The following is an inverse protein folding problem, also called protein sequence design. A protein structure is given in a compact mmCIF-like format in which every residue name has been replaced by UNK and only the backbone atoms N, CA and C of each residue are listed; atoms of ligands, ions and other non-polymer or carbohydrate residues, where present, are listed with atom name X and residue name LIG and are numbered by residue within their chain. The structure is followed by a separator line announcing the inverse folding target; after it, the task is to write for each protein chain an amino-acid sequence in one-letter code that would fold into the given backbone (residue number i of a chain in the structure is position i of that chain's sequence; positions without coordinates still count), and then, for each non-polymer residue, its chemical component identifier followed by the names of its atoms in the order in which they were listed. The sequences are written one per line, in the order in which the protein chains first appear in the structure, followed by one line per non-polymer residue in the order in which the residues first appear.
data_IF_956439286186
#
_entry.id   IF_956439286186
#
_cell.length_a   1.000
_cell.length_b   1.000
_cell.length_c   1.000
_cell.angle_alpha   90.00
_cell.angle_beta   90.00
_cell.angle_gamma   90.00
#
_symmetry.space_group_name_H-M   'P 1'
#
loop_
_entity.id
_entity.type
_entity.pdbx_description
1 polymer ?
#
# COMPACT_ATOMS: atom_id res chain seq x y z
N UNK A 1 19.60 9.12 14.08
CA UNK A 1 19.71 7.63 14.29
C UNK A 1 20.86 6.90 13.63
N UNK A 2 22.17 6.65 14.38
CA UNK A 2 23.22 6.27 13.78
C UNK A 2 23.05 4.66 12.83
N UNK A 3 22.69 5.36 11.79
CA UNK A 3 22.55 4.64 10.53
C UNK A 3 21.47 3.08 10.74
N UNK A 4 20.56 3.41 11.49
CA UNK A 4 19.20 2.48 11.68
C UNK A 4 18.27 2.71 10.66
N UNK A 5 17.70 4.05 10.17
CA UNK A 5 17.10 4.20 9.42
C UNK A 5 17.84 5.06 8.07
N UNK A 6 17.47 4.27 6.69
CA UNK A 6 17.35 5.41 5.79
C UNK A 6 16.58 5.32 4.52
N UNK A 7 16.26 6.57 3.93
CA UNK A 7 15.29 6.67 2.87
C UNK A 7 16.05 7.11 1.37
N UNK A 8 15.97 6.29 0.55
CA UNK A 8 16.30 6.79 -0.94
C UNK A 8 15.02 6.60 -1.70
N UNK A 9 14.97 7.49 -2.20
CA UNK A 9 14.34 7.79 -3.31
C UNK A 9 14.58 7.68 -4.80
N UNK A 10 14.40 6.36 -5.67
CA UNK A 10 15.15 6.01 -6.71
C UNK A 10 14.19 6.56 -7.82
N UNK A 11 15.16 7.68 -8.36
CA UNK A 11 14.53 9.08 -9.79
C UNK A 11 14.38 7.91 -10.81
N UNK A 12 13.96 8.09 -11.73
CA UNK A 12 13.16 7.75 -13.22
C UNK A 12 12.68 6.16 -13.30
N UNK A 13 11.77 5.82 -12.06
CA UNK A 13 11.42 4.43 -11.77
C UNK A 13 10.09 4.15 -13.32
N UNK A 14 11.15 2.89 -13.75
CA UNK A 14 10.94 2.26 -14.98
C UNK A 14 11.28 0.82 -14.51
N UNK A 15 10.59 0.00 -15.79
CA UNK A 15 10.74 -1.26 -15.82
C UNK A 15 12.01 -1.82 -15.73
N UNK A 16 13.53 -1.45 -15.93
CA UNK A 16 14.47 -2.06 -15.89
C UNK A 16 14.88 -1.71 -14.17
N UNK A 17 14.63 -0.32 -13.60
CA UNK A 17 14.64 -0.14 -12.45
C UNK A 17 13.63 -1.67 -11.69
N UNK A 18 12.76 -1.55 -12.04
CA UNK A 18 11.51 -2.33 -11.41
C UNK A 18 12.28 -3.54 -10.77
N UNK A 19 12.95 -4.50 -12.02
CA UNK A 19 13.58 -5.81 -12.46
C UNK A 19 14.60 -5.74 -11.49
N UNK A 20 14.91 -5.35 -10.54
CA UNK A 20 15.98 -4.87 -9.36
C UNK A 20 15.07 -4.76 -8.59
N UNK A 21 14.07 -4.13 -8.06
CA UNK A 21 13.30 -3.86 -7.16
C UNK A 21 12.50 -4.98 -6.68
N UNK A 22 12.05 -5.65 -7.35
CA UNK A 22 10.85 -6.37 -7.08
C UNK A 22 11.66 -8.05 -6.40
N UNK A 23 12.99 -8.48 -7.02
CA UNK A 23 13.56 -9.57 -6.38
C UNK A 23 14.17 -9.20 -5.28
N UNK A 24 14.71 -7.86 -4.59
CA UNK A 24 15.21 -7.57 -3.35
C UNK A 24 14.10 -6.50 -2.36
N UNK A 25 13.17 -6.54 -2.41
CA UNK A 25 12.42 -6.30 -1.74
C UNK A 25 11.80 -7.49 -0.69
N UNK A 26 11.93 -6.53 1.01
CA UNK A 26 11.49 -7.98 1.78
C UNK A 26 9.82 -7.36 1.67
N UNK A 27 8.93 -6.34 1.64
CA UNK A 27 7.75 -5.80 1.87
C UNK A 27 7.52 -4.93 0.77
N UNK A 28 5.94 -5.29 0.39
CA UNK A 28 5.63 -4.59 -0.21
C UNK A 28 4.51 -3.93 -0.17
N UNK A 29 4.65 -2.47 0.15
CA UNK A 29 3.70 -1.65 0.21
C UNK A 29 2.54 -1.24 -1.02
N UNK A 30 1.01 -1.73 -0.19
CA UNK A 30 -0.02 -1.83 -1.16
C UNK A 30 -1.46 -1.08 -0.26
N UNK A 31 -0.68 0.59 -0.36
CA UNK A 31 -1.37 0.82 0.98
C UNK A 31 -2.79 2.23 0.20
N UNK A 32 -3.35 1.72 -0.69
CA UNK A 32 -4.44 2.69 -1.29
C UNK A 32 -5.04 2.87 -0.76
N UNK A 33 -5.96 3.69 -0.30
CA UNK A 33 -7.49 4.05 0.44
C UNK A 33 -8.45 2.81 -0.17
N UNK A 34 -9.17 2.28 0.50
CA UNK A 34 -10.18 0.99 0.23
C UNK A 34 -11.24 1.34 -0.84
N UNK A 35 -11.50 0.57 -1.55
CA UNK A 35 -12.08 0.77 -2.91
C UNK A 35 -11.76 1.94 -3.89
N UNK A 36 -10.40 2.24 -4.29
CA UNK A 36 -9.63 3.21 -5.12
C UNK A 36 -8.72 2.67 -6.22
N UNK A 37 -8.43 1.54 -5.58
CA UNK A 37 -7.22 0.56 -6.72
C UNK A 37 -8.22 -0.59 -7.18
N UNK A 38 -8.48 -0.58 -8.38
CA UNK A 38 -9.38 -1.66 -9.32
C UNK A 38 -8.54 -3.46 -9.35
N UNK A 39 -7.37 -3.49 -9.21
CA UNK A 39 -6.34 -4.47 -9.20
C UNK A 39 -5.09 -4.28 -8.24
N UNK A 40 -4.50 -3.84 -9.49
CA UNK A 40 -2.60 -3.28 -9.08
C UNK A 40 -1.83 -4.95 -9.51
N UNK A 41 -0.75 -4.80 -10.57
CA UNK A 41 -0.06 -5.53 -10.67
C UNK A 41 1.64 -5.58 -9.97
N UNK A 42 1.72 -4.20 -9.68
CA UNK A 42 2.81 -4.85 -8.98
C UNK A 42 3.08 -5.43 -7.55
N UNK A 43 1.88 -5.45 -7.04
CA UNK A 43 1.54 -6.07 -5.74
C UNK A 43 1.74 -7.75 -6.26
N UNK A 44 1.54 -7.91 -7.56
CA UNK A 44 1.55 -9.35 -8.04
C UNK A 44 3.01 -9.96 -8.01
N UNK A 45 3.77 -9.01 -8.63
CA UNK A 45 5.27 -8.97 -8.86
C UNK A 45 5.91 -9.29 -7.34
N UNK A 46 5.52 -8.74 -6.76
CA UNK A 46 5.79 -8.38 -5.36
C UNK A 46 5.90 -9.80 -4.68
N UNK A 47 4.39 -10.61 -4.25
CA UNK A 47 4.21 -11.56 -4.05
C UNK A 47 5.03 -12.60 -4.66
N UNK A 48 5.22 -12.98 -6.01
CA UNK A 48 6.03 -13.47 -6.67
C UNK A 48 7.55 -13.74 -6.33
N UNK A 49 7.90 -12.58 -5.77
CA UNK A 49 9.38 -12.58 -5.77
C UNK A 49 9.38 -12.34 -4.07
N UNK A 50 8.74 -12.94 -3.53
CA UNK A 50 8.15 -13.61 -2.37
C UNK A 50 8.58 -11.77 -0.84
N UNK A 51 7.91 -10.95 -1.61
CA UNK A 51 7.71 -9.89 -0.67
C UNK A 51 6.54 -9.82 -0.10
N UNK A 52 6.65 -9.58 1.43
CA UNK A 52 5.40 -9.66 1.91
C UNK A 52 4.44 -8.44 1.99
N UNK A 53 3.34 -8.58 1.41
CA UNK A 53 2.19 -7.26 1.42
C UNK A 53 1.99 -6.82 2.77
N UNK A 54 2.24 -5.66 3.16
CA UNK A 54 1.57 -4.63 3.97
C UNK A 54 0.13 -3.67 3.40
N UNK A 55 -1.02 -3.70 3.67
CA UNK A 55 -1.79 -2.77 2.83
C UNK A 55 -3.23 -3.03 3.35
N UNK A 56 -3.97 -2.22 2.54
CA UNK A 56 -5.46 -2.05 2.73
C UNK A 56 -5.98 -3.46 2.14
N UNK A 57 -7.38 -4.01 2.73
CA UNK A 57 -8.13 -5.03 1.58
C UNK A 57 -8.87 -3.85 0.53
N UNK A 58 -8.00 -3.91 -0.93
CA UNK A 58 -8.76 -3.21 -1.67
C UNK A 58 -7.98 -3.83 -3.29
N UNK A 59 -8.61 -3.80 -3.87
CA UNK A 59 -7.79 -4.39 -5.45
C UNK A 59 -7.56 -5.74 -5.69
N UNK A 60 -6.38 -5.83 -5.77
CA UNK A 60 -5.27 -7.52 -5.89
C UNK A 60 -5.36 -7.65 -4.33
N UNK A 61 -4.87 -7.06 -3.37
CA UNK A 61 -4.69 -7.46 -2.16
C UNK A 61 -5.57 -8.37 -1.54
N UNK A 62 -6.61 -8.31 -1.67
CA UNK A 62 -8.19 -9.23 -1.53
C UNK A 62 -7.92 -10.51 -2.08
N UNK A 63 -7.34 -10.74 -3.86
CA UNK A 63 -7.11 -11.68 -4.27
C UNK A 63 -5.48 -12.25 -3.48
N UNK A 64 -4.90 -11.57 -3.29
CA UNK A 64 -3.40 -12.39 -2.74
C UNK A 64 -3.26 -12.67 -1.52
N UNK A 65 -3.97 -12.08 -0.13
CA UNK A 65 -4.69 -12.32 1.26
C UNK A 65 -6.14 -13.79 0.87
N UNK A 66 -6.39 -14.20 0.16
CA UNK A 66 -7.00 -15.47 -0.20
C UNK A 66 -5.99 -15.97 -0.58
N UNK A 67 -5.15 -16.37 -1.37
CA UNK A 67 -4.14 -17.50 -1.97
C UNK A 67 -3.08 -17.24 -1.32
N UNK A 68 -3.03 -16.60 -0.78
CA UNK A 68 -2.08 -16.39 0.81
C UNK A 68 -2.01 -17.36 1.78
N UNK A 69 -3.28 -16.77 2.27
CA UNK A 69 -3.65 -16.71 3.50
C UNK A 69 -3.58 -15.69 4.19
N UNK A 70 -4.56 -15.28 5.32
CA UNK A 70 -4.13 -14.60 6.14
C UNK A 70 -3.22 -14.14 7.36
N UNK A 71 -3.35 -15.19 7.49
CA UNK A 71 -1.31 -15.18 8.38
C UNK A 71 -0.51 -14.46 7.55
N UNK A 72 -0.50 -14.58 6.39
CA UNK A 72 1.21 -14.33 5.96
C UNK A 72 0.91 -12.86 4.51
N UNK A 73 0.30 -12.31 5.17
CA UNK A 73 0.30 -10.80 4.96
C UNK A 73 0.09 -9.72 6.16
N UNK A 74 0.12 -8.71 6.18
CA UNK A 74 -0.55 -7.38 7.09
C UNK A 74 -1.15 -6.34 6.59
N UNK A 75 -2.17 -6.57 6.79
CA UNK A 75 -3.74 -5.72 6.47
C UNK A 75 -4.01 -5.12 7.80
N UNK A 76 -4.38 -3.48 7.47
CA UNK A 76 -4.48 -2.98 8.29
C UNK A 76 -6.21 -1.74 7.10
N UNK A 77 -6.59 -0.78 8.03
CA UNK A 77 -6.91 0.61 7.65
C UNK A 77 -8.31 -0.28 7.11
N UNK A 78 -9.64 0.77 6.95
CA UNK A 78 -10.44 1.20 6.84
C UNK A 78 -11.21 -0.42 6.07
N UNK A 79 -12.37 -0.83 5.72
CA UNK A 79 -12.47 -1.57 4.58
C UNK A 79 -13.32 -0.35 3.41
N UNK A 80 -13.84 -0.89 2.50
CA UNK A 80 -14.45 0.06 1.31
C UNK A 80 -15.80 0.30 1.31
N UNK A 81 -16.60 -0.51 2.55
CA UNK A 81 -17.85 0.15 3.18
C UNK A 81 -17.82 1.20 3.69
N UNK A 82 -16.99 1.09 5.23
CA UNK A 82 -16.37 1.82 6.15
C UNK A 82 -15.86 3.52 5.55
N UNK A 83 -14.88 3.38 4.08
CA UNK A 83 -14.46 4.50 3.80
C UNK A 83 -15.97 5.19 2.79
N UNK A 84 -16.55 4.34 1.90
CA UNK A 84 -17.90 4.64 1.46
C UNK A 84 -18.98 5.35 2.83
N UNK A 85 -19.22 4.80 3.76
CA UNK A 85 -20.48 5.81 4.59
C UNK A 85 -19.59 6.65 5.33
N UNK A 86 -17.96 6.91 5.29
CA UNK A 86 -17.62 8.40 5.46
C UNK A 86 -17.71 9.50 4.61
N UNK A 87 -17.54 8.97 3.16
CA UNK A 87 -17.94 9.87 2.47
C UNK A 87 -18.95 10.28 2.27
N UNK A 88 -20.29 9.23 2.25
CA UNK A 88 -21.19 9.34 2.05
C UNK A 88 -22.31 10.80 3.64
N UNK A 89 -21.65 9.87 4.68
CA UNK A 89 -22.21 10.92 5.70
C UNK A 89 -21.61 12.31 6.11
N UNK A 90 -20.40 12.41 5.25
CA UNK A 90 -19.77 14.28 5.19
C UNK A 90 -19.28 14.03 6.64
N UNK A 91 -19.12 13.56 7.91
CA UNK A 91 -19.06 13.39 9.27
C UNK A 91 -17.57 13.45 9.36
N UNK A 92 -16.56 12.77 8.10
CA UNK A 92 -15.27 12.63 8.80
C UNK A 92 -14.52 14.26 9.58
N UNK A 93 -13.84 14.42 10.25
CA UNK A 93 -12.81 15.61 10.54
C UNK A 93 -11.30 15.21 10.57
N UNK A 94 -10.37 15.42 9.44
CA UNK A 94 -8.97 14.94 10.09
C UNK A 94 -8.59 15.79 11.48
N UNK A 95 -8.77 16.98 12.04
CA UNK A 95 -8.62 17.15 13.27
C UNK A 95 -8.97 16.50 14.24
N UNK A 96 -10.12 15.80 14.51
CA UNK A 96 -10.14 14.79 15.39
C UNK A 96 -9.32 13.72 15.66
N UNK A 97 -8.65 13.17 14.16
CA UNK A 97 -7.65 12.26 14.49
C UNK A 97 -6.22 12.81 14.87
N UNK A 98 -6.18 13.60 14.84
CA UNK A 98 -4.16 14.90 14.87
C UNK A 98 -4.87 14.78 16.83
N UNK A 99 -6.00 15.46 17.06
CA UNK A 99 -6.42 15.09 18.61
C UNK A 99 -6.05 14.03 19.72
N UNK A 100 -6.72 12.94 18.90
CA UNK A 100 -6.60 11.37 19.36
C UNK A 100 -5.11 10.47 19.29
N UNK A 101 -4.01 11.44 18.39
CA UNK A 101 -3.29 10.98 18.28
C UNK A 101 -1.74 11.74 18.25
N UNK A 102 -0.94 12.14 19.17
CA UNK A 102 0.03 12.84 19.56
C UNK A 102 1.30 12.54 18.48
N UNK A 103 1.49 11.33 17.93
CA UNK A 103 2.67 10.78 17.34
C UNK A 103 2.24 11.93 15.61
N UNK A 104 0.90 11.03 15.35
CA UNK A 104 0.29 12.20 14.48
C UNK A 104 0.23 13.34 14.14
N UNK A 105 -0.30 14.18 15.01
CA UNK A 105 0.20 15.31 15.31
C UNK A 105 1.33 16.30 14.56
N UNK A 106 2.40 15.10 15.65
CA UNK A 106 3.60 15.97 15.47
C UNK A 106 4.21 16.07 14.34
N UNK A 107 4.09 14.54 13.32
CA UNK A 107 4.26 14.14 11.96
C UNK A 107 3.78 15.42 10.90
N UNK A 108 2.37 15.72 11.42
CA UNK A 108 1.36 17.00 10.69
C UNK A 108 1.87 18.00 10.56
N UNK A 109 2.30 18.70 12.19
CA UNK A 109 2.81 19.60 12.50
C UNK A 109 4.64 20.17 11.81
N UNK A 110 5.40 19.30 11.28
CA UNK A 110 6.03 18.77 11.12
C UNK A 110 6.37 19.30 9.66
N UNK A 111 5.51 19.38 8.88
CA UNK A 111 5.17 19.48 7.52
C UNK A 111 5.65 21.26 7.47
N UNK A 112 5.39 21.58 8.35
CA UNK A 112 5.11 23.39 8.19
C UNK A 112 5.33 23.70 9.52
N UNK A 113 6.44 23.51 10.37
CA UNK A 113 7.26 23.88 11.68
C UNK A 113 8.95 24.53 11.20
N UNK A 114 9.43 23.79 10.14
CA UNK A 114 10.54 24.02 9.54
C UNK A 114 11.44 22.95 9.69
N UNK A 115 11.23 21.95 10.50
CA UNK A 115 12.07 20.93 10.88
C UNK A 115 12.49 19.75 9.37
N UNK A 116 11.85 19.96 8.52
CA UNK A 116 13.00 19.43 7.46
C UNK A 116 13.45 20.58 6.77
N UNK A 117 13.47 22.25 6.55
CA UNK A 117 14.12 22.78 6.15
C UNK A 117 13.50 23.90 6.57
N UNK A 118 14.86 24.78 7.34
CA UNK A 118 14.88 25.93 8.27
C UNK A 118 14.16 27.01 7.37
N UNK A 119 15.24 27.11 6.09
CA UNK A 119 15.05 28.25 5.09
C UNK A 119 13.92 28.43 4.34
N UNK A 120 13.09 27.24 4.27
CA UNK A 120 12.06 26.89 3.53
C UNK A 120 10.76 26.80 4.17
N UNK A 121 10.48 27.22 5.26
CA UNK A 121 9.30 26.30 6.24
C UNK A 121 8.16 26.13 5.13
N UNK A 122 7.48 26.86 4.54
CA UNK A 122 6.21 26.61 4.33
C UNK A 122 5.96 25.59 2.82
N UNK A 123 7.51 25.07 2.61
CA UNK A 123 7.85 24.57 1.37
C UNK A 123 6.65 23.01 1.01
N UNK A 124 6.14 22.51 2.15
CA UNK A 124 5.20 21.41 2.10
C UNK A 124 3.64 21.88 3.36
N UNK A 125 3.74 23.25 2.46
CA UNK A 125 2.13 23.77 3.37
C UNK A 125 1.13 23.43 2.77
N UNK A 126 1.24 22.69 1.09
CA UNK A 126 0.48 22.31 0.02
C UNK A 126 0.08 21.23 0.60
N UNK A 127 0.93 20.56 0.95
CA UNK A 127 0.66 18.56 2.00
C UNK A 127 -0.10 18.82 3.05
N UNK A 128 0.30 19.71 3.97
CA UNK A 128 -0.50 20.03 5.37
C UNK A 128 -2.19 20.79 4.72
N UNK A 129 -1.85 21.40 3.85
CA UNK A 129 -3.16 21.90 3.99
C UNK A 129 -4.39 20.88 2.76
N UNK A 130 -3.52 20.08 1.97
CA UNK A 130 -4.85 18.92 1.49
C UNK A 130 -5.18 18.09 2.76
N UNK A 131 -4.67 17.48 3.55
CA UNK A 131 -4.90 16.93 4.42
C UNK A 131 -5.26 17.66 5.91
N UNK A 132 -5.39 18.84 6.03
CA UNK A 132 -5.89 19.79 7.00
C UNK A 132 -7.39 20.83 6.74
N UNK A 133 -7.04 21.40 5.36
CA UNK A 133 -8.34 22.04 5.36
C UNK A 133 -8.71 21.54 3.94
N UNK A 134 -8.06 20.79 2.78
CA UNK A 134 -8.69 20.73 1.43
C UNK A 134 -8.01 21.40 0.55
N UNK A 135 -8.20 21.16 -0.79
CA UNK A 135 -7.37 22.11 -1.47
C UNK A 135 -8.39 21.78 -3.00
N UNK A 136 -8.67 22.17 -4.02
CA UNK A 136 -9.06 22.74 -4.87
C UNK A 136 -10.56 21.82 -5.25
N UNK A 137 -11.22 22.45 -3.98
CA UNK A 137 -12.61 22.31 -4.17
C UNK A 137 -12.88 20.72 -3.22
N UNK A 138 -11.81 19.59 -2.90
CA UNK A 138 -11.22 18.85 -2.60
C UNK A 138 -11.49 18.81 -0.91
N UNK A 139 -12.59 17.89 -0.40
CA UNK A 139 -12.71 17.72 1.52
C UNK A 139 -10.95 17.66 2.04
N UNK A 140 -10.66 17.98 2.63
CA UNK A 140 -9.38 17.77 3.94
C UNK A 140 -9.57 16.17 3.95
N UNK A 141 -8.46 15.68 3.95
CA UNK A 141 -7.66 14.60 3.90
C UNK A 141 -8.30 13.38 3.40
N UNK A 142 -8.82 14.06 1.80
CA UNK A 142 -10.01 13.50 0.98
C UNK A 142 -9.47 11.52 0.94
N UNK A 143 -8.23 11.01 1.19
CA UNK A 143 -7.69 9.82 0.72
C UNK A 143 -8.19 8.98 2.47
N UNK A 144 -8.24 9.89 3.54
CA UNK A 144 -8.42 8.71 5.13
C UNK A 144 -6.87 8.77 5.02
N UNK A 145 -6.14 9.24 4.68
CA UNK A 145 -4.72 9.22 5.19
C UNK A 145 -4.33 9.22 6.95
N UNK A 146 -4.96 10.15 7.48
CA UNK A 146 -4.76 10.85 8.78
C UNK A 146 -5.73 9.46 9.54
N UNK A 147 -6.97 9.35 8.80
CA UNK A 147 -7.47 8.22 9.43
C UNK A 147 -7.15 6.83 9.72
N UNK A 148 -6.23 6.06 8.74
CA UNK A 148 -6.00 5.12 8.66
C UNK A 148 -4.51 5.12 9.54
N UNK A 149 -3.70 6.68 9.47
CA UNK A 149 -2.55 6.52 9.94
C UNK A 149 -2.33 5.29 11.61
N UNK A 150 -3.03 5.43 12.03
CA UNK A 150 -2.92 4.80 13.42
C UNK A 150 -3.01 2.93 13.66
N UNK A 151 -3.73 2.74 12.62
CA UNK A 151 -3.60 1.37 11.97
C UNK A 151 -2.67 0.78 11.47
N UNK A 152 -2.15 1.34 10.67
CA UNK A 152 -1.06 1.31 9.64
C UNK A 152 0.17 1.13 10.24
N UNK A 153 0.46 1.96 11.68
CA UNK A 153 1.56 2.08 12.31
C UNK A 153 1.56 1.13 13.20
N UNK A 154 0.11 0.34 13.62
CA UNK A 154 0.24 -1.08 14.18
C UNK A 154 0.17 -2.38 13.24
N UNK A 155 0.11 -2.00 12.01
CA UNK A 155 0.81 -3.14 11.15
C UNK A 155 1.94 -3.14 10.83
N UNK A 156 2.70 -1.42 10.56
CA UNK A 156 4.37 -1.73 10.12
C UNK A 156 4.99 -2.24 11.60
N UNK A 157 4.39 -2.07 12.77
CA UNK A 157 5.14 -1.83 14.59
C UNK A 157 4.45 -4.17 13.95
N UNK A 158 3.88 -4.72 14.04
CA UNK A 158 3.66 -6.00 13.87
C UNK A 158 4.34 -6.51 12.43
N UNK A 159 4.81 -5.83 11.70
CA UNK A 159 5.45 -6.41 10.40
C UNK A 159 7.00 -6.30 10.91
N UNK A 160 7.22 -5.37 11.31
CA UNK A 160 8.76 -5.26 12.28
C UNK A 160 9.25 -6.18 13.51
N UNK A 161 7.69 -7.13 14.39
CA UNK A 161 8.18 -7.95 15.27
C UNK A 161 7.97 -9.77 14.27
N UNK A 162 7.20 -9.76 13.50
CA UNK A 162 7.10 -10.56 12.58
C UNK A 162 8.96 -10.94 11.69
N UNK A 163 9.69 -9.57 11.37
CA UNK A 163 10.98 -9.56 10.88
C UNK A 163 11.77 -10.71 11.82
N UNK A 164 11.85 -10.44 12.47
CA UNK A 164 13.03 -10.75 13.78
C UNK A 164 12.94 -12.27 13.88
N UNK A 165 11.39 -13.05 13.72
CA UNK A 165 11.70 -14.19 13.16
C UNK A 165 11.59 -14.61 12.29
N UNK A 166 13.19 -14.99 11.75
CA UNK A 166 13.44 -14.73 10.16
C UNK A 166 12.68 -16.41 9.26
N UNK A 167 13.11 -17.04 10.51
CA UNK A 167 12.05 -18.69 10.19
C UNK A 167 10.67 -18.35 9.99
N UNK A 168 9.92 -18.22 10.81
CA UNK A 168 8.62 -17.60 10.59
C UNK A 168 8.18 -16.68 9.11
N UNK A 169 9.21 -15.55 8.87
CA UNK A 169 9.02 -14.63 7.74
C UNK A 169 9.33 -15.48 6.83
N UNK A 170 10.30 -16.40 6.61
CA UNK A 170 10.92 -16.90 5.27
C UNK A 170 9.12 -17.99 4.81
N UNK A 171 9.25 -18.40 6.20
CA UNK A 171 7.65 -19.86 5.59
C UNK A 171 6.75 -18.46 4.97
N UNK A 172 6.30 -17.10 5.82
CA UNK A 172 5.34 -16.31 5.22
C UNK A 172 5.59 -16.65 3.75
N UNK A 173 7.25 -15.54 3.45
CA UNK A 173 7.42 -15.71 1.90
C UNK A 173 6.94 -16.48 0.95
N UNK A 174 7.68 -17.99 1.50
CA UNK A 174 7.49 -18.86 0.76
C UNK A 174 5.70 -19.45 0.53
N UNK A 175 4.66 -19.18 0.97
CA UNK A 175 3.29 -19.37 1.08
C UNK A 175 2.96 -18.30 0.03
N UNK A 176 3.55 -17.23 0.24
CA UNK A 176 3.06 -16.07 -0.94
C UNK A 176 3.60 -16.37 -2.61
N UNK A 177 5.11 -17.11 -2.50
CA UNK A 177 5.48 -17.21 -3.80
C UNK A 177 4.47 -18.82 -4.30
N UNK A 178 4.27 -19.61 -3.30
CA UNK A 178 3.74 -21.07 -3.78
C UNK A 178 2.28 -20.93 -4.37
N UNK A 179 1.62 -19.72 -3.61
CA UNK A 179 0.30 -18.98 -4.77
C UNK A 179 0.41 -18.00 -5.55
N UNK A 180 1.03 -17.89 -5.69
CA UNK A 180 1.27 -16.59 -6.62
C UNK A 180 0.72 -17.11 -8.38
N UNK A 181 0.68 -18.15 -8.74
CA UNK A 181 0.35 -19.13 -9.51
C UNK A 181 -0.83 -18.13 -10.57
N UNK A 182 -2.26 -18.06 -9.37
CA UNK A 182 -3.14 -17.32 -9.66
C UNK A 182 -2.86 -15.83 -10.62
N UNK A 183 -2.28 -15.54 -10.89
CA UNK A 183 -1.73 -13.79 -11.02
C UNK A 183 -1.21 -14.09 -12.44
N UNK A 184 -0.48 -15.34 -12.69
CA UNK A 184 -0.37 -15.16 -14.15
C UNK A 184 -0.97 -14.53 -15.22
N UNK A 185 -0.29 -13.59 -15.97
CA UNK A 185 -0.87 -13.11 -17.00
C UNK A 185 -1.53 -14.81 -18.33
N UNK A 186 -0.62 -15.29 -18.39
CA UNK A 186 -1.18 -16.95 -19.16
C UNK A 186 -2.35 -17.32 -18.73
N UNK A 187 -3.00 -17.20 -17.12
CA UNK A 187 -4.55 -17.36 -17.08
C UNK A 187 -5.35 -16.89 -17.58
N UNK A 188 -5.11 -14.95 -17.22
CA UNK A 188 -5.87 -14.06 -17.73
C UNK A 188 -6.17 -13.96 -19.77
N UNK A 189 -4.70 -14.55 -20.07
CA UNK A 189 -4.43 -14.49 -22.03
C UNK A 189 -5.80 -15.62 -22.52
N UNK A 190 -5.65 -16.79 -21.30
CA UNK A 190 -6.53 -17.52 -21.73
C UNK A 190 -8.15 -17.60 -21.33
N UNK A 191 -8.09 -17.00 -20.23
CA UNK A 191 -9.42 -16.63 -20.27
C UNK A 191 -10.32 -15.52 -20.78
N UNK A 192 -9.73 -14.57 -21.21
CA UNK A 192 -9.70 -13.57 -22.33
C UNK A 192 -9.93 -14.30 -23.98
N UNK A 193 -9.57 -15.22 -24.25
CA UNK A 193 -9.25 -16.54 -25.26
C UNK A 193 -10.66 -17.11 -25.35
N UNK A 194 -11.00 -17.79 -24.71
CA UNK A 194 -12.23 -18.51 -24.68
C UNK A 194 -13.18 -17.78 -24.03
N UNK A 195 -13.69 -16.67 -23.20
CA UNK A 195 -14.95 -16.27 -22.87
C UNK A 195 -15.46 -15.01 -23.26
N UNK A 196 -14.31 -14.35 -24.47
CA UNK A 196 -14.36 -12.83 -24.58
C UNK A 196 -14.07 -12.96 -26.35
N UNK A 197 -13.35 -13.59 -26.24
CA UNK A 197 -12.18 -13.42 -28.22
C UNK A 197 -12.62 -14.96 -28.99
N UNK A 198 -13.50 -16.07 -28.54
CA UNK A 198 -13.63 -17.11 -28.95
C UNK A 198 -12.38 -17.75 -29.79
N UNK A 199 -10.81 -17.60 -29.52
CA UNK A 199 -10.04 -18.28 -30.62
C UNK A 199 -9.73 -19.25 -29.64
N UNK A 200 -8.68 -20.23 -30.22
CA UNK A 200 -7.94 -21.58 -30.07
C UNK A 200 -6.34 -21.34 -30.21
N UNK A 201 -5.63 -22.45 -29.93
CA UNK A 201 -3.83 -22.16 -30.19
C UNK A 201 -3.95 -22.47 -31.43
N UNK A 202 -2.82 -22.03 -32.08
CA UNK A 202 -2.27 -22.33 -33.70
C UNK A 202 -1.57 -22.99 -33.19
N UNK A 203 -1.00 -24.03 -33.39
CA UNK A 203 0.43 -25.01 -33.83
C UNK A 203 0.81 -24.89 -35.27
N UNK A 204 1.70 -23.66 -35.11
CA UNK A 204 2.78 -23.28 -36.10
C UNK A 204 3.61 -24.61 -36.58
N UNK A 205 3.96 -25.36 -37.40
CA UNK A 205 4.86 -26.39 -37.96
C UNK A 205 6.36 -25.58 -38.42
#
# INVERSE_FOLDING_TARGET
MNGKIKVVFIENYRVSVAEKLFPASDVSEQISTAGKEASGTGNMKFMLNGALTIGTLDGANVEIVEEAGKENAFIFGMNSDEVAELNESGKYNPWDECEKNARLKKAVEQLIDGTYNVDHREIFRDVYNSLMHGVDGNRADQYFILKDFTDYARAQKELGEAYKDQKKWTKMSLMNIANAGKFSSDRTIKEYATEIWDIKPVKVK
#
